data_IF_754850157170
#
_entry.id   IF_754850157170
#
_cell.length_a   1.000
_cell.length_b   1.000
_cell.length_c   1.000
_cell.angle_alpha   90.00
_cell.angle_beta   90.00
_cell.angle_gamma   90.00
#
_symmetry.space_group_name_H-M   'P 1'
#
loop_
_entity.id
_entity.type
_entity.pdbx_description
1 polymer ?
#
# COMPACT_ATOMS: atom_id res chain seq x y z
N UNK A 1 7.00 -13.02 -9.89
CA UNK A 1 5.65 -12.15 -10.28
C UNK A 1 4.88 -12.59 -8.76
N UNK A 2 4.40 -13.47 -8.62
CA UNK A 2 3.41 -14.18 -7.49
C UNK A 2 4.51 -13.36 -6.22
N UNK A 3 5.43 -13.82 -5.96
CA UNK A 3 6.54 -13.20 -4.83
C UNK A 3 6.71 -11.37 -4.82
N UNK A 4 6.67 -10.89 -6.17
CA UNK A 4 6.31 -9.56 -5.97
C UNK A 4 4.89 -9.08 -5.28
N UNK A 5 4.10 -9.86 -6.01
CA UNK A 5 2.49 -9.11 -5.34
C UNK A 5 2.29 -9.78 -4.18
N UNK A 6 2.73 -10.54 -3.40
CA UNK A 6 2.88 -11.13 -2.21
C UNK A 6 3.51 -10.04 -1.48
N UNK A 7 4.89 -9.58 -2.03
CA UNK A 7 5.66 -8.83 -0.77
C UNK A 7 4.79 -7.27 -0.68
N UNK A 8 4.45 -7.01 -1.65
CA UNK A 8 3.47 -5.21 -2.16
C UNK A 8 2.60 -5.59 -0.99
N UNK A 9 1.59 -6.67 -0.88
CA UNK A 9 0.46 -7.03 -0.27
C UNK A 9 0.68 -6.93 1.35
N UNK A 10 1.99 -7.37 1.78
CA UNK A 10 2.36 -7.17 2.82
C UNK A 10 3.32 -6.15 2.97
N UNK A 11 3.44 -5.34 2.52
CA UNK A 11 4.32 -4.12 2.61
C UNK A 11 2.81 -3.11 3.03
N UNK A 12 2.33 -3.06 1.97
CA UNK A 12 0.67 -2.28 2.49
C UNK A 12 -0.09 -2.63 3.90
N UNK A 13 -0.51 -4.32 3.99
CA UNK A 13 -0.67 -4.50 5.38
C UNK A 13 0.46 -3.40 6.42
N UNK A 14 1.59 -3.75 6.37
CA UNK A 14 2.14 -2.85 7.57
C UNK A 14 2.01 -1.55 7.09
N UNK A 15 2.11 -0.71 6.56
CA UNK A 15 1.55 0.86 6.70
C UNK A 15 0.56 1.17 7.19
N UNK A 16 -0.40 -0.08 6.50
CA UNK A 16 -1.95 0.21 7.16
C UNK A 16 -1.85 0.13 8.83
N UNK A 17 -0.99 -0.57 9.06
CA UNK A 17 -0.84 -0.87 10.73
C UNK A 17 0.16 0.03 11.32
N UNK A 18 1.02 1.20 10.47
CA UNK A 18 1.26 2.26 11.02
C UNK A 18 0.94 3.45 11.17
N UNK A 19 -0.02 3.21 10.09
CA UNK A 19 -1.10 4.42 10.42
C UNK A 19 -2.00 4.11 11.50
N UNK A 20 -2.32 2.83 11.72
CA UNK A 20 -2.84 3.06 13.03
C UNK A 20 -2.61 2.94 13.81
N UNK A 21 -1.20 3.15 14.05
CA UNK A 21 -0.19 3.17 15.69
C UNK A 21 0.02 4.82 15.91
N UNK A 22 0.30 5.34 14.37
CA UNK A 22 0.53 6.94 14.38
C UNK A 22 -0.96 7.34 14.72
N UNK A 23 -2.06 7.32 14.31
CA UNK A 23 -3.34 7.61 14.66
C UNK A 23 -3.71 7.55 16.20
N UNK A 24 -3.02 6.44 17.05
CA UNK A 24 -3.59 6.53 18.54
C UNK A 24 -2.33 6.99 18.89
N UNK A 25 -0.78 7.19 18.53
CA UNK A 25 0.21 7.82 18.79
C UNK A 25 -0.47 9.14 18.72
N UNK A 26 -1.10 10.10 17.55
CA UNK A 26 -1.61 10.98 18.09
C UNK A 26 -2.53 11.26 19.18
N UNK A 27 -3.44 10.78 19.37
CA UNK A 27 -4.39 11.02 20.25
C UNK A 27 -3.76 10.70 21.90
N UNK A 28 -2.91 10.38 22.07
CA UNK A 28 -2.40 10.33 23.19
C UNK A 28 -1.41 11.36 23.37
N UNK A 29 -0.85 11.87 22.57
CA UNK A 29 0.38 12.95 22.45
C UNK A 29 -1.00 14.47 22.32
N UNK A 30 -2.36 14.51 22.51
CA UNK A 30 -2.90 15.18 22.48
C UNK A 30 -3.89 15.46 23.54
N UNK A 31 -4.05 13.78 24.30
CA UNK A 31 -4.54 14.28 25.38
C UNK A 31 -3.25 14.93 26.71
N UNK A 32 -2.32 14.18 26.27
CA UNK A 32 -0.68 14.89 27.13
C UNK A 32 -0.55 16.40 26.95
N UNK A 33 -1.32 16.94 25.44
CA UNK A 33 -0.55 18.23 25.40
C UNK A 33 -1.39 18.63 25.76
N UNK A 34 -2.64 18.73 25.67
CA UNK A 34 -4.24 19.44 26.22
C UNK A 34 -4.06 20.85 27.42
N UNK A 35 -3.19 20.13 28.20
CA UNK A 35 -2.67 21.91 29.28
C UNK A 35 -1.00 22.58 28.69
N UNK A 36 -1.12 22.32 27.27
CA UNK A 36 0.28 23.11 27.70
C UNK A 36 0.00 23.83 25.92
N UNK A 37 -0.69 23.48 24.99
CA UNK A 37 -1.11 24.32 24.46
C UNK A 37 -0.08 24.67 22.63
N UNK A 38 0.25 23.74 22.55
CA UNK A 38 1.34 23.44 21.33
C UNK A 38 0.23 21.79 20.32
N UNK A 39 -0.55 21.74 20.33
CA UNK A 39 -1.65 21.27 19.43
C UNK A 39 -1.89 21.65 18.06
N UNK A 40 -1.85 23.02 17.95
CA UNK A 40 -2.40 22.88 16.54
C UNK A 40 -1.22 22.35 15.54
N UNK A 41 0.73 22.97 16.00
CA UNK A 41 1.42 22.68 15.01
C UNK A 41 1.32 21.31 14.89
N UNK A 42 0.94 20.30 16.34
CA UNK A 42 1.25 18.63 15.80
C UNK A 42 0.26 18.35 14.97
N UNK A 43 -0.86 18.87 15.31
CA UNK A 43 -2.31 18.57 14.60
C UNK A 43 -1.52 18.50 13.16
N UNK A 44 -1.19 19.55 12.94
CA UNK A 44 -1.02 19.79 11.12
C UNK A 44 0.15 19.25 10.90
N UNK A 45 1.06 18.75 11.92
CA UNK A 45 2.23 17.72 11.40
C UNK A 45 1.49 16.33 11.58
N UNK A 46 1.03 16.08 11.72
CA UNK A 46 0.45 14.84 12.03
C UNK A 46 -0.65 14.56 10.37
N UNK A 47 -1.83 15.68 10.15
CA UNK A 47 -2.42 15.34 9.42
C UNK A 47 -1.53 15.22 7.99
N UNK A 48 -0.47 15.85 7.83
CA UNK A 48 0.42 15.58 6.67
C UNK A 48 1.20 14.74 6.49
N UNK A 49 1.70 13.48 7.96
CA UNK A 49 1.82 12.45 7.62
C UNK A 49 1.04 11.58 7.52
N UNK A 50 -0.08 11.46 7.56
CA UNK A 50 -1.24 10.67 7.36
C UNK A 50 -1.82 10.65 6.25
N UNK A 51 -1.95 11.75 5.70
CA UNK A 51 -1.74 12.06 4.02
C UNK A 51 -0.57 11.44 3.21
N UNK A 52 0.22 11.51 3.73
CA UNK A 52 1.39 10.89 2.81
C UNK A 52 1.47 9.41 2.92
N UNK A 53 0.75 8.95 4.07
CA UNK A 53 1.44 7.14 3.90
C UNK A 53 -0.45 7.14 2.91
N UNK A 54 -1.10 7.89 3.32
CA UNK A 54 -2.34 6.70 2.53
C UNK A 54 -2.11 7.07 1.20
N UNK A 55 -1.66 8.38 0.83
CA UNK A 55 -1.01 8.51 -0.81
C UNK A 55 0.16 7.34 -1.04
N UNK A 56 0.79 6.71 -0.48
CA UNK A 56 1.82 5.67 -0.19
C UNK A 56 0.64 4.48 -0.49
N UNK A 57 -0.31 4.54 0.39
CA UNK A 57 -1.15 3.02 0.21
C UNK A 57 -1.94 3.29 -0.75
N UNK A 58 -2.11 4.11 -1.58
CA UNK A 58 -2.97 4.50 -2.83
C UNK A 58 -1.68 3.90 -4.11
N UNK A 59 -1.10 4.43 -3.89
CA UNK A 59 0.50 3.84 -4.72
C UNK A 59 0.31 2.65 -5.02
N UNK A 60 0.63 2.06 -3.37
CA UNK A 60 1.09 0.62 -3.61
C UNK A 60 -0.04 -0.50 -4.15
N UNK A 61 -1.62 -0.35 -3.97
CA UNK A 61 -2.85 -0.71 -4.44
C UNK A 61 -2.81 -0.32 -5.93
N UNK A 62 -2.60 0.87 -6.19
CA UNK A 62 -2.54 0.48 -8.16
C UNK A 62 -1.05 -0.31 -8.51
N UNK A 63 0.28 -0.28 -7.63
CA UNK A 63 1.18 -0.92 -8.12
C UNK A 63 0.83 -2.73 -7.98
N UNK A 64 0.30 -3.17 -7.26
CA UNK A 64 -0.23 -4.54 -7.40
C UNK A 64 -1.24 -4.93 -8.41
N UNK A 65 -2.15 -3.90 -8.52
CA UNK A 65 -3.07 -3.76 -9.45
C UNK A 65 -2.49 -4.46 -11.26
N UNK A 66 -1.56 -2.88 -11.26
CA UNK A 66 -0.67 -3.33 -12.49
C UNK A 66 0.25 -4.21 -12.88
N UNK A 67 0.66 -5.19 -11.60
CA UNK A 67 1.68 -6.33 -11.60
C UNK A 67 0.43 -7.17 -11.89
N UNK A 68 -0.61 -7.61 -11.33
CA UNK A 68 -1.68 -8.75 -11.42
C UNK A 68 -2.17 -8.52 -13.23
N UNK A 69 -2.56 -7.11 -13.80
CA UNK A 69 -2.61 -7.35 -15.22
C UNK A 69 -1.39 -7.87 -15.72
N UNK A 70 -0.37 -7.48 -15.52
CA UNK A 70 0.82 -8.07 -15.97
C UNK A 70 0.74 -9.20 -16.24
N UNK A 71 0.80 -9.84 -15.07
CA UNK A 71 0.87 -11.58 -15.24
C UNK A 71 -0.25 -11.67 -15.94
N UNK A 72 -1.35 -11.57 -15.92
CA UNK A 72 -2.59 -12.08 -16.16
C UNK A 72 -2.28 -12.05 -18.61
N UNK A 73 -2.07 -10.69 -18.84
CA UNK A 73 -1.36 -10.64 -19.83
C UNK A 73 -0.51 -12.01 -20.35
N UNK A 74 0.77 -11.98 -19.62
CA UNK A 74 1.99 -13.11 -19.46
C UNK A 74 1.22 -14.47 -19.67
N UNK A 75 0.67 -14.71 -18.67
CA UNK A 75 0.03 -16.04 -18.50
C UNK A 75 -1.23 -16.64 -20.13
N UNK A 76 -1.59 -15.55 -20.50
CA UNK A 76 -2.56 -15.51 -21.36
C UNK A 76 -1.38 -15.82 -23.18
N UNK A 77 -1.07 -15.17 -22.82
CA UNK A 77 0.31 -14.95 -23.60
C UNK A 77 1.38 -16.89 -23.92
N UNK A 78 1.63 -17.06 -22.72
CA UNK A 78 2.15 -18.07 -22.72
C UNK A 78 1.10 -19.82 -23.13
N UNK A 79 -0.06 -19.46 -22.88
CA UNK A 79 -1.14 -20.11 -23.17
C UNK A 79 -1.10 -20.17 -24.73
N UNK A 80 -1.42 -18.87 -24.88
CA UNK A 80 -1.61 -18.89 -26.53
C UNK A 80 -0.65 -19.44 -27.57
N UNK A 81 0.66 -19.17 -27.02
CA UNK A 81 2.10 -20.04 -27.60
C UNK A 81 1.64 -21.51 -27.25
N UNK A 82 1.52 -21.61 -26.03
CA UNK A 82 1.68 -23.10 -26.07
C UNK A 82 0.58 -23.63 -26.47
N UNK A 83 -0.69 -23.52 -27.27
CA UNK A 83 -1.28 -23.97 -27.81
C UNK A 83 -1.07 -24.27 -29.13
N UNK A 84 -0.72 -23.38 -29.56
CA UNK A 84 0.38 -22.69 -31.02
C UNK A 84 0.66 -24.13 -31.21
N UNK A 85 1.63 -24.39 -30.40
CA UNK A 85 3.07 -25.22 -30.44
C UNK A 85 2.05 -26.97 -30.22
N UNK A 86 1.04 -26.82 -29.39
CA UNK A 86 0.31 -28.22 -29.46
C UNK A 86 -0.39 -28.80 -30.58
N UNK A 87 -1.13 -27.77 -31.34
CA UNK A 87 -1.19 -27.85 -33.27
C UNK A 87 -0.68 -28.01 -34.04
N UNK A 88 0.44 -28.07 -33.86
CA UNK A 88 1.84 -28.58 -34.89
C UNK A 88 2.71 -30.07 -34.38
N UNK A 89 1.98 -30.74 -33.32
CA UNK A 89 2.46 -31.56 -32.68
C UNK A 89 1.69 -32.99 -32.87
#
# INVERSE_FOLDING_TARGET
MEALFDSLKTEGSKIQGEIEALGTAKDNFLQAMASQGAQEGFTAAHASVNTELEDTLHKLDQLAIAVENALQRALETDKKIGDGFAAFG
#
